data_IF_827625219055
#
_entry.id   IF_827625219055
#
_cell.length_a   1.000
_cell.length_b   1.000
_cell.length_c   1.000
_cell.angle_alpha   90.00
_cell.angle_beta   90.00
_cell.angle_gamma   90.00
#
_symmetry.space_group_name_H-M   'P 1'
#
loop_
_entity.id
_entity.type
_entity.pdbx_description
1 polymer ?
#
# COMPACT_ATOMS: atom_id res chain seq x y z
N UNK A 1 3.56 -13.88 -2.46
CA UNK A 1 3.55 -15.40 -2.18
C UNK A 1 2.22 -16.26 -2.58
N UNK A 2 0.71 -15.67 -2.04
CA UNK A 2 -0.34 -16.02 -1.81
C UNK A 2 -1.67 -15.04 -1.89
N UNK A 3 -2.68 -15.09 -1.02
CA UNK A 3 -4.04 -14.12 -1.64
C UNK A 3 -3.82 -13.35 -0.42
N UNK A 4 -2.76 -12.85 0.41
CA UNK A 4 -3.52 -12.10 1.77
C UNK A 4 -2.54 -10.53 1.08
N UNK A 5 -3.53 -9.45 1.39
CA UNK A 5 -2.90 -8.18 0.87
C UNK A 5 -3.09 -6.97 1.89
N UNK A 6 -2.26 -6.53 2.28
CA UNK A 6 -2.26 -5.17 3.21
C UNK A 6 -2.68 -4.30 2.81
N UNK A 7 -3.28 -3.19 3.03
CA UNK A 7 -3.97 -1.70 2.46
C UNK A 7 -3.03 -0.10 3.01
N UNK A 8 -2.85 0.37 2.53
CA UNK A 8 -1.90 1.17 3.18
C UNK A 8 -2.96 2.22 2.87
N UNK A 9 -3.86 3.03 3.56
CA UNK A 9 -4.46 4.27 2.79
C UNK A 9 -4.94 5.69 4.18
N UNK A 10 -5.04 6.58 3.31
CA UNK A 10 -5.12 7.74 3.77
C UNK A 10 -7.06 8.11 3.75
N UNK A 11 -7.76 7.64 2.95
CA UNK A 11 -8.89 7.38 2.99
C UNK A 11 -9.38 6.65 3.40
N UNK A 12 -10.72 6.64 4.19
CA UNK A 12 -11.53 5.70 4.60
C UNK A 12 -12.05 5.19 3.44
N UNK A 13 -12.65 6.02 2.84
CA UNK A 13 -13.73 5.54 1.60
C UNK A 13 -12.73 5.11 0.00
N UNK A 14 -11.82 5.09 0.19
CA UNK A 14 -10.90 4.28 -0.54
C UNK A 14 -10.49 2.83 -0.02
N UNK A 15 -10.79 3.09 1.52
CA UNK A 15 -10.06 1.88 2.18
C UNK A 15 -11.88 0.51 2.20
N UNK A 16 -12.96 1.24 1.78
CA UNK A 16 -13.71 0.62 1.32
C UNK A 16 -13.81 -0.12 0.20
N UNK A 17 -13.78 1.06 -0.51
CA UNK A 17 -13.71 0.62 -2.23
C UNK A 17 -12.26 -0.68 -2.80
N UNK A 18 -11.35 -0.57 -2.01
CA UNK A 18 -9.97 -1.59 -2.00
C UNK A 18 -10.59 -3.07 -1.30
N UNK A 19 -10.94 -2.68 -0.38
CA UNK A 19 -11.50 -4.13 0.55
C UNK A 19 -12.26 -4.80 -0.11
N UNK A 20 -13.36 -4.11 -0.92
CA UNK A 20 -14.89 -4.76 -1.90
C UNK A 20 -13.81 -5.15 -3.05
N UNK A 21 -12.77 -4.60 -3.55
CA UNK A 21 -12.02 -5.22 -4.90
C UNK A 21 -11.14 -6.19 -4.79
N UNK A 22 -10.62 -6.18 -3.74
CA UNK A 22 -10.06 -7.72 -3.37
C UNK A 22 -10.62 -8.47 -3.37
N UNK A 23 -11.92 -8.68 -2.32
CA UNK A 23 -13.00 -9.59 -2.26
C UNK A 23 -13.02 -10.30 -3.69
N UNK A 24 -13.56 -9.29 -4.49
CA UNK A 24 -14.22 -9.77 -5.92
C UNK A 24 -13.00 -10.28 -6.52
N UNK A 25 -11.69 -10.11 -6.74
CA UNK A 25 -11.05 -11.08 -7.06
C UNK A 25 -9.89 -12.15 -6.31
N UNK A 26 -10.77 -12.55 -5.02
CA UNK A 26 -10.41 -13.92 -4.42
C UNK A 26 -9.27 -13.75 -3.49
N UNK A 27 -8.76 -12.23 -2.88
CA UNK A 27 -7.82 -11.32 -2.46
C UNK A 27 -8.38 -11.28 -0.88
N UNK A 28 -7.50 -11.73 0.12
CA UNK A 28 -7.96 -11.08 1.09
C UNK A 28 -7.28 -10.18 2.35
N UNK A 29 -8.02 -9.53 2.96
CA UNK A 29 -7.44 -8.77 3.67
C UNK A 29 -6.95 -9.68 5.25
N UNK A 30 -5.52 -9.88 5.50
CA UNK A 30 -5.45 -10.58 6.77
C UNK A 30 -4.88 -9.29 7.56
N UNK A 31 -5.36 -10.14 8.96
CA UNK A 31 -4.85 -9.48 10.49
C UNK A 31 -3.00 -9.27 10.21
N UNK A 32 -2.82 -7.58 10.24
CA UNK A 32 -1.21 -7.23 10.71
C UNK A 32 -0.89 -8.53 12.03
N UNK A 33 -0.22 -8.58 11.98
CA UNK A 33 1.06 -8.91 13.27
C UNK A 33 1.02 -7.77 14.17
N UNK A 34 1.17 -8.23 15.65
CA UNK A 34 0.63 -7.34 16.61
C UNK A 34 2.30 -6.65 16.33
N UNK A 35 3.44 -7.15 15.90
CA UNK A 35 4.73 -5.90 15.79
C UNK A 35 4.20 -5.38 14.99
N UNK A 36 3.24 -5.38 13.28
CA UNK A 36 2.88 -4.48 12.63
C UNK A 36 2.38 -3.55 13.05
N UNK A 37 1.13 -3.79 13.92
CA UNK A 37 0.46 -2.92 14.40
C UNK A 37 1.25 -2.07 15.75
N UNK A 38 2.23 -2.71 16.75
CA UNK A 38 2.84 -1.62 17.64
C UNK A 38 3.67 -0.80 16.60
N UNK A 39 4.47 -1.19 15.66
CA UNK A 39 5.07 -0.42 14.98
C UNK A 39 4.74 0.90 14.20
N UNK A 40 2.99 0.73 13.94
CA UNK A 40 2.79 2.02 13.15
C UNK A 40 1.94 2.84 14.39
N UNK A 41 1.47 1.99 15.20
CA UNK A 41 0.47 2.46 16.67
C UNK A 41 1.99 3.83 17.13
N UNK A 42 2.97 3.86 17.15
CA UNK A 42 4.13 5.24 17.62
C UNK A 42 2.88 6.43 17.17
N UNK A 43 2.97 6.00 16.07
CA UNK A 43 2.93 7.37 15.05
C UNK A 43 1.41 8.06 14.84
N UNK A 44 0.82 6.96 15.58
CA UNK A 44 -0.85 7.15 15.52
C UNK A 44 -1.37 7.80 16.98
N UNK A 45 -2.41 8.19 17.25
CA UNK A 45 -3.62 8.52 18.55
C UNK A 45 -3.66 7.10 19.01
N UNK A 46 -3.49 7.06 20.46
CA UNK A 46 -3.78 5.90 21.25
C UNK A 46 -5.08 5.65 21.04
N UNK A 47 -6.34 6.34 20.87
CA UNK A 47 -7.91 5.87 21.04
C UNK A 47 -7.91 5.20 19.59
N UNK A 48 -7.28 5.36 18.36
CA UNK A 48 -7.73 4.99 17.00
C UNK A 48 -7.10 3.64 17.15
N UNK A 49 -8.20 2.38 16.97
CA UNK A 49 -7.96 0.79 16.26
C UNK A 49 -6.97 0.83 14.81
N UNK A 50 -5.88 0.37 15.11
CA UNK A 50 -5.09 0.01 13.51
C UNK A 50 -5.52 -1.42 13.30
N UNK A 51 -5.74 -1.70 11.74
CA UNK A 51 -6.05 -2.55 11.27
C UNK A 51 -5.87 -2.59 9.88
N UNK A 52 -6.03 -4.01 8.99
CA UNK A 52 -6.15 -3.90 7.19
C UNK A 52 -7.74 -3.72 7.11
N UNK A 53 -8.02 -2.59 5.72
CA UNK A 53 -6.88 -1.37 5.90
C UNK A 53 -6.41 -0.59 6.87
N UNK A 54 -4.76 -0.39 6.42
CA UNK A 54 -4.34 0.46 7.64
C UNK A 54 -4.53 1.66 7.55
N UNK A 55 -5.31 2.66 8.03
CA UNK A 55 -5.43 3.99 7.85
C UNK A 55 -4.49 4.53 8.80
N UNK A 56 -3.41 5.66 8.06
CA UNK A 56 -2.08 6.55 8.13
C UNK A 56 -2.43 7.44 8.49
N UNK A 57 -3.74 8.34 7.74
CA UNK A 57 -3.91 9.94 7.96
C UNK A 57 -4.31 10.57 9.06
N UNK A 58 -3.96 9.96 10.50
CA UNK A 58 -3.52 11.03 11.58
C UNK A 58 -2.20 10.92 11.62
N UNK A 59 -2.06 9.69 11.65
CA UNK A 59 -0.35 9.55 11.11
C UNK A 59 0.46 10.89 10.55
N UNK A 60 -0.14 10.55 9.29
CA UNK A 60 0.33 11.77 8.43
C UNK A 60 -0.08 13.29 9.05
N UNK A 61 -1.17 13.40 9.51
CA UNK A 61 -1.29 14.72 10.16
C UNK A 61 -0.82 15.20 11.21
N UNK A 62 0.72 14.07 12.15
CA UNK A 62 0.89 14.23 13.07
C UNK A 62 2.35 14.37 13.03
N UNK A 63 2.72 13.66 11.97
CA UNK A 63 4.20 13.54 11.81
C UNK A 63 4.63 13.29 10.50
N UNK A 64 4.02 14.24 8.99
CA UNK A 64 4.31 14.41 8.20
C UNK A 64 4.09 12.80 7.04
N UNK A 65 3.74 13.21 5.60
CA UNK A 65 3.70 11.93 4.80
C UNK A 65 4.48 11.23 4.56
N UNK A 66 5.51 11.64 4.14
CA UNK A 66 6.66 10.61 4.09
C UNK A 66 7.32 9.91 4.84
N UNK A 67 7.17 10.27 6.50
CA UNK A 67 7.67 9.25 7.64
C UNK A 67 6.48 7.97 7.83
N UNK A 68 4.97 8.86 7.65
CA UNK A 68 4.04 7.76 8.22
C UNK A 68 3.87 6.71 6.73
N UNK A 69 4.30 7.10 5.27
CA UNK A 69 3.67 5.92 4.44
C UNK A 69 5.35 4.88 4.58
N UNK A 70 6.29 5.98 4.73
CA UNK A 70 7.31 5.01 4.82
C UNK A 70 7.56 3.62 5.91
N UNK A 71 6.91 4.29 6.89
CA UNK A 71 6.98 3.17 8.62
C UNK A 71 5.87 2.32 8.02
N UNK A 72 4.42 3.02 7.68
CA UNK A 72 3.58 1.88 6.89
C UNK A 72 3.98 1.02 6.33
N UNK A 73 4.92 1.15 5.36
CA UNK A 73 5.40 0.34 4.32
C UNK A 73 6.04 -0.54 4.61
N UNK A 74 7.01 -0.08 5.76
CA UNK A 74 8.41 -1.07 5.92
C UNK A 74 7.68 -2.02 7.14
N UNK A 75 6.87 -1.58 7.50
CA UNK A 75 5.91 -2.54 8.41
C UNK A 75 5.58 -3.63 7.82
N UNK A 76 4.58 -3.20 6.79
CA UNK A 76 3.15 -4.83 6.37
C UNK A 76 4.45 -5.33 4.78
N UNK A 77 5.45 -4.73 4.44
CA UNK A 77 6.25 -5.50 3.85
C UNK A 77 7.21 -6.48 4.78
N UNK A 78 7.70 -6.11 5.86
CA UNK A 78 8.16 -7.24 6.73
C UNK A 78 7.19 -8.17 7.66
N UNK A 79 5.39 -8.17 7.28
CA UNK A 79 4.26 -8.69 7.85
C UNK A 79 4.60 -10.18 7.12
N UNK A 80 4.64 -11.22 8.10
CA UNK A 80 4.75 -12.69 7.45
C UNK A 80 3.18 -12.74 6.98
N UNK A 81 1.98 -12.18 7.48
CA UNK A 81 0.61 -12.44 7.20
C UNK A 81 0.51 -11.65 5.40
N UNK A 82 1.61 -10.61 5.31
CA UNK A 82 1.21 -10.54 3.88
C UNK A 82 1.99 -10.89 3.03
N UNK A 83 1.05 -11.08 1.51
CA UNK A 83 2.32 -11.57 0.69
C UNK A 83 2.40 -10.56 -0.77
N UNK A 84 1.48 -9.31 -0.40
CA UNK A 84 1.35 -7.90 -1.17
C UNK A 84 1.08 -7.01 -1.25
N UNK A 85 0.67 -5.76 -0.71
CA UNK A 85 0.90 -4.48 -0.89
C UNK A 85 -0.34 -3.83 -1.52
N UNK A 86 -1.38 -3.32 -1.19
CA UNK A 86 -1.85 -1.78 -2.26
C UNK A 86 -1.66 -0.30 -1.57
N UNK A 87 -0.71 0.17 -1.64
CA UNK A 87 -1.04 1.67 -1.40
C UNK A 87 -2.01 3.01 -2.07
N UNK A 88 -3.02 3.55 -1.41
CA UNK A 88 -3.70 4.43 -1.48
C UNK A 88 -2.35 5.88 -1.26
N UNK A 89 -2.26 6.70 -2.42
CA UNK A 89 -1.62 7.97 -2.11
C UNK A 89 -1.66 9.11 -2.83
N UNK A 90 -1.37 9.93 -2.97
CA UNK A 90 -2.04 11.09 -3.63
C UNK A 90 -0.86 11.72 -4.66
N UNK A 91 -1.47 11.88 -5.50
CA UNK A 91 -1.24 12.97 -6.84
C UNK A 91 -1.19 13.76 -7.00
N UNK A 92 -0.13 14.56 -6.43
CA UNK A 92 -0.55 15.85 -5.73
C UNK A 92 -0.05 17.16 -6.81
N UNK A 93 -0.69 18.69 -6.92
CA UNK A 93 -0.30 19.81 -7.62
C UNK A 93 1.14 20.07 -6.98
N UNK A 94 1.85 20.99 -7.90
CA UNK A 94 3.13 21.24 -7.32
C UNK A 94 3.49 21.89 -5.89
N UNK A 95 2.33 22.74 -5.68
CA UNK A 95 2.33 23.37 -4.45
C UNK A 95 1.89 22.82 -3.64
N UNK A 96 2.09 21.47 -3.60
CA UNK A 96 1.76 20.29 -2.12
C UNK A 96 2.54 19.54 -2.82
N UNK A 97 3.86 19.34 -3.43
CA UNK A 97 4.88 18.22 -3.27
C UNK A 97 4.85 17.40 -1.71
N UNK A 98 5.31 18.47 -1.05
CA UNK A 98 5.29 17.55 0.46
C UNK A 98 4.15 16.57 0.24
N UNK A 99 3.43 16.06 0.00
CA UNK A 99 2.39 14.59 -0.42
C UNK A 99 2.98 14.20 -1.19
N UNK A 100 3.79 14.32 -2.77
CA UNK A 100 4.28 13.07 -2.89
C UNK A 100 5.48 12.27 -2.26
N UNK A 101 4.99 10.84 -1.82
CA UNK A 101 5.28 9.87 -1.20
C UNK A 101 6.21 8.93 -2.25
N UNK A 102 6.19 9.17 -3.57
CA UNK A 102 7.34 8.53 -5.01
C UNK A 102 8.69 7.88 -4.17
N UNK A 103 9.87 8.74 -3.73
CA UNK A 103 10.83 8.66 -3.28
C UNK A 103 11.13 7.96 -2.33
N UNK A 104 10.23 8.51 -1.26
CA UNK A 104 10.26 7.50 -0.22
C UNK A 104 9.99 6.17 0.14
N UNK A 105 8.57 5.54 -0.52
CA UNK A 105 8.29 4.31 -0.96
C UNK A 105 9.34 3.41 -1.60
N UNK A 106 9.92 4.63 -2.73
CA UNK A 106 11.11 3.46 -3.62
C UNK A 106 12.58 3.01 -2.98
N UNK A 107 12.48 4.12 -2.19
CA UNK A 107 13.64 3.74 -0.84
C UNK A 107 13.63 1.88 -0.07
N UNK A 108 12.34 2.36 0.48
CA UNK A 108 11.35 1.23 1.78
C UNK A 108 11.60 -0.16 0.46
N UNK A 109 10.82 -0.06 -0.96
CA UNK A 109 11.13 -1.38 -1.40
C UNK A 109 12.04 -1.62 -2.03
N UNK A 110 13.22 -1.24 -2.28
CA UNK A 110 14.56 -1.09 -2.82
C UNK A 110 15.10 -1.93 -1.41
N UNK A 111 14.88 -1.77 -0.73
CA UNK A 111 15.61 -2.17 0.47
C UNK A 111 14.90 -3.87 1.15
N UNK A 112 13.57 -3.93 0.28
CA UNK A 112 12.82 -5.01 1.54
C UNK A 112 12.22 -6.14 0.41
N UNK A 113 12.37 -5.78 -1.02
CA UNK A 113 11.80 -5.98 -2.47
C UNK A 113 11.13 -7.41 -2.70
N UNK A 114 10.62 -8.69 -1.51
CA UNK A 114 9.96 -9.95 -1.91
C UNK A 114 9.06 -9.74 -2.44
N UNK A 115 7.64 -8.81 -1.88
CA UNK A 115 6.53 -8.67 -2.40
C UNK A 115 6.14 -7.73 -3.20
N UNK A 116 5.46 -7.61 -4.05
CA UNK A 116 4.76 -6.64 -5.26
C UNK A 116 3.78 -5.71 -4.18
N UNK A 117 4.16 -4.60 -4.83
CA UNK A 117 3.42 -3.35 -4.64
C UNK A 117 2.73 -2.74 -5.28
N UNK A 118 1.27 -2.64 -5.62
CA UNK A 118 0.37 -1.83 -6.08
C UNK A 118 -0.08 -0.43 -5.55
N UNK A 119 0.09 0.86 -6.43
CA UNK A 119 -0.47 1.99 -5.99
C UNK A 119 -1.43 2.59 -6.73
N UNK A 120 -2.41 3.33 -6.26
CA UNK A 120 -3.57 4.11 -6.84
C UNK A 120 -3.20 5.53 -6.43
N UNK A 121 -3.24 5.98 -7.40
CA UNK A 121 -3.08 7.83 -6.79
C UNK A 121 -4.16 8.78 -7.29
N UNK A 122 -4.54 9.33 -6.26
CA UNK A 122 -5.88 10.35 -6.49
C UNK A 122 -4.87 11.43 -6.30
N UNK A 123 -5.70 12.21 -7.39
CA UNK A 123 -4.95 13.36 -7.37
C UNK A 123 -4.67 14.42 -8.79
N UNK A 124 -4.64 15.13 -9.08
CA UNK A 124 -4.44 16.10 -10.22
C UNK A 124 -3.62 15.82 -11.19
N UNK A 125 -2.53 15.06 -10.58
CA UNK A 125 -1.03 14.92 -11.16
C UNK A 125 -0.57 13.61 -10.95
N UNK A 126 -1.65 12.58 -11.19
CA UNK A 126 -1.37 10.93 -10.73
C UNK A 126 -0.39 10.53 -11.85
N UNK A 127 -0.15 10.71 -12.87
CA UNK A 127 0.66 10.03 -14.32
C UNK A 127 1.56 10.51 -14.24
N UNK A 128 2.23 11.61 -14.11
CA UNK A 128 3.21 12.26 -13.62
C UNK A 128 4.17 11.40 -12.25
N UNK A 129 3.16 11.95 -11.44
CA UNK A 129 3.66 10.83 -9.66
C UNK A 129 3.26 9.70 -10.19
N UNK A 130 2.54 8.88 -10.62
CA UNK A 130 2.73 7.84 -11.40
C UNK A 130 4.38 6.74 -11.89
N UNK A 131 4.58 7.89 -12.81
CA UNK A 131 5.77 7.62 -13.61
C UNK A 131 6.92 7.17 -12.82
N UNK A 132 7.01 8.62 -11.81
CA UNK A 132 8.14 8.73 -10.69
C UNK A 132 7.86 7.14 -9.83
N UNK A 133 6.85 6.91 -9.65
CA UNK A 133 6.69 5.35 -8.64
C UNK A 133 7.27 4.20 -9.82
N UNK A 134 6.97 4.30 -10.56
CA UNK A 134 7.52 2.97 -11.46
C UNK A 134 8.86 3.11 -11.96
N UNK A 135 9.55 4.08 -11.64
CA UNK A 135 11.06 4.07 -12.07
C UNK A 135 12.06 3.14 -12.04
N UNK A 136 11.03 2.18 -10.70
CA UNK A 136 12.28 1.41 -10.03
C UNK A 136 11.62 0.24 -10.65
N UNK A 137 10.44 -0.23 -11.53
CA UNK A 137 9.69 -1.34 -11.31
C UNK A 137 9.12 -2.01 -10.18
N UNK A 138 9.48 -1.74 -8.95
CA UNK A 138 9.50 -1.80 -7.94
C UNK A 138 7.82 -1.92 -7.10
N UNK A 139 7.10 -1.03 -7.85
CA UNK A 139 5.73 -0.22 -7.48
C UNK A 139 5.18 -0.50 -8.67
N UNK A 140 3.93 -0.71 -9.01
CA UNK A 140 3.46 -0.68 -10.19
C UNK A 140 2.26 0.41 -9.81
N UNK A 141 1.62 1.07 -10.74
CA UNK A 141 0.65 2.32 -10.16
C UNK A 141 -0.73 1.92 -11.52
N UNK A 142 -1.92 2.04 -10.74
CA UNK A 142 -2.82 1.37 -11.77
C UNK A 142 -4.30 2.21 -11.82
N UNK A 143 -4.67 2.78 -12.87
CA UNK A 143 -6.01 4.02 -12.84
C UNK A 143 -6.51 3.30 -11.87
N UNK A 144 -7.06 2.81 -11.33
CA UNK A 144 -8.27 2.04 -10.46
C UNK A 144 -7.52 1.44 -9.51
N UNK A 145 -8.23 0.79 -8.13
CA UNK A 145 -8.35 0.36 -7.05
C UNK A 145 -8.82 -1.34 -7.45
N UNK A 146 -9.44 -1.13 -8.22
CA UNK A 146 -9.80 -2.51 -8.81
C UNK A 146 -9.24 -3.22 -9.87
N UNK A 147 -8.17 -2.53 -10.97
CA UNK A 147 -7.49 -3.01 -11.65
C UNK A 147 -6.09 -3.38 -11.04
N UNK A 148 -5.59 -2.42 -9.49
CA UNK A 148 -4.65 -2.79 -8.60
C UNK A 148 -5.07 -4.27 -8.23
N UNK A 149 -6.25 -4.48 -7.31
CA UNK A 149 -6.49 -5.83 -6.91
C UNK A 149 -6.61 -6.64 -7.87
N UNK A 150 -6.94 -6.63 -9.28
CA UNK A 150 -6.87 -7.90 -10.10
C UNK A 150 -5.36 -8.07 -10.76
N UNK A 151 -4.53 -6.94 -11.03
CA UNK A 151 -2.95 -7.11 -10.77
C UNK A 151 -2.71 -8.09 -10.48
N UNK A 152 -3.13 -7.98 -8.70
CA UNK A 152 -2.16 -8.85 -8.14
C UNK A 152 -2.95 -10.17 -8.13
N UNK A 153 -4.12 -9.85 -7.95
CA UNK A 153 -4.93 -11.98 -8.20
C UNK A 153 -3.78 -12.21 -9.43
N UNK A 154 -3.31 -12.05 -10.44
CA UNK A 154 -2.85 -12.57 -11.64
C UNK A 154 -1.51 -13.34 -11.28
N UNK A 155 -0.88 -12.20 -10.29
CA UNK A 155 0.37 -12.66 -9.69
C UNK A 155 0.43 -13.72 -8.53
N UNK A 156 -0.74 -13.88 -7.65
CA UNK A 156 -0.75 -14.69 -7.20
C UNK A 156 -1.36 -16.40 -7.82
N UNK A 157 -2.08 -15.93 -8.90
CA UNK A 157 -2.30 -16.95 -9.92
C UNK A 157 -1.33 -17.78 -10.58
N UNK A 158 -0.03 -16.85 -10.91
CA UNK A 158 1.33 -17.16 -11.69
C UNK A 158 1.95 -17.86 -10.76
N UNK A 159 1.92 -17.56 -9.25
CA UNK A 159 2.84 -17.74 -8.34
C UNK A 159 2.12 -19.87 -8.25
N UNK A 160 0.60 -20.46 -7.57
CA UNK A 160 0.35 -20.90 -7.50
C UNK A 160 0.69 -22.36 -8.85
N UNK A 161 0.80 -21.25 -10.41
CA UNK A 161 1.31 -22.27 -11.47
C UNK A 161 2.24 -22.62 -11.59
N UNK A 162 3.44 -21.39 -10.87
CA UNK A 162 4.62 -22.06 -10.53
C UNK A 162 5.36 -23.52 -9.62
N UNK A 163 4.65 -22.85 -8.71
CA UNK A 163 4.70 -23.97 -7.25
C UNK A 163 4.14 -25.14 -7.79
N UNK A 164 3.57 -25.42 -8.59
CA UNK A 164 3.07 -26.95 -9.09
C UNK A 164 3.63 -27.62 -10.16
N UNK A 165 4.61 -26.69 -10.56
CA UNK A 165 6.00 -27.22 -11.20
C UNK A 165 7.28 -27.86 -10.53
#
# INVERSE_FOLDING_TARGET
KGDRVAVITFSGAAGIMISDSLERHGLKLPSLSPETIDSVAKLSPDWMPLGNPLDIWPAVMLHGTEKAYSMALEAVLKDRNVDGVVCVAIGPESDFSFLDVSEALKKVVEKLSDKPVAAWLYGPNSVEIGERFESTKKIMVYPTLDVASWSLSLLKDRHEVLARI
#
